data_IF_947495186533
#
_entry.id   IF_947495186533
#
_cell.length_a   1.000
_cell.length_b   1.000
_cell.length_c   1.000
_cell.angle_alpha   90.00
_cell.angle_beta   90.00
_cell.angle_gamma   90.00
#
_symmetry.space_group_name_H-M   'P 1'
#
loop_
_entity.id
_entity.type
_entity.pdbx_description
1 polymer ?
#
# COMPACT_ATOMS: atom_id res chain seq x y z
N UNK A 1 9.10 -9.03 5.29
CA UNK A 1 8.91 -9.52 6.65
C UNK A 1 7.62 -10.11 6.41
N UNK A 2 7.33 -11.52 6.42
CA UNK A 2 5.82 -11.76 6.97
C UNK A 2 6.26 -11.89 8.41
N UNK A 3 5.54 -11.16 8.89
CA UNK A 3 5.17 -11.69 10.52
C UNK A 3 4.63 -12.64 10.68
N UNK A 4 4.56 -14.00 11.52
CA UNK A 4 4.60 -14.80 11.85
C UNK A 4 2.55 -14.27 12.40
N UNK A 5 1.66 -15.18 11.73
CA UNK A 5 0.26 -15.08 11.92
C UNK A 5 -0.27 -14.29 11.30
N UNK A 6 0.44 -13.09 10.41
CA UNK A 6 0.12 -12.29 9.46
C UNK A 6 -0.22 -12.84 8.37
N UNK A 7 -1.06 -12.31 7.27
CA UNK A 7 -1.94 -12.17 6.41
C UNK A 7 -2.04 -10.73 5.36
N UNK A 8 -0.93 -10.81 4.68
CA UNK A 8 -1.70 -9.93 3.06
C UNK A 8 -1.77 -10.12 1.96
N UNK A 9 -2.86 -9.07 1.30
CA UNK A 9 -3.06 -9.28 0.04
C UNK A 9 -3.28 -7.72 -0.60
N UNK A 10 -2.90 -8.02 -2.01
CA UNK A 10 -2.78 -6.92 -2.74
C UNK A 10 -3.30 -6.80 -4.28
N UNK A 11 -3.70 -6.00 -4.83
CA UNK A 11 -3.93 -5.41 -6.04
C UNK A 11 -3.72 -4.44 -6.31
N UNK A 12 -3.19 -4.37 -8.29
CA UNK A 12 -2.40 -3.31 -8.42
C UNK A 12 -4.06 -2.19 -8.71
N UNK A 13 -3.59 -0.67 -8.73
CA UNK A 13 -4.70 0.34 -9.19
C UNK A 13 -3.51 0.69 -10.73
N UNK A 14 -4.61 0.22 -11.49
CA UNK A 14 -4.00 0.68 -12.47
C UNK A 14 -4.45 2.37 -13.35
N UNK A 15 -3.90 3.26 -14.27
CA UNK A 15 -4.37 4.16 -14.97
C UNK A 15 -5.03 3.58 -15.89
N UNK A 16 -5.66 5.16 -16.46
CA UNK A 16 -6.40 5.11 -17.35
C UNK A 16 -5.83 4.38 -19.15
N UNK A 17 -4.16 4.10 -19.12
CA UNK A 17 -3.66 3.11 -20.10
C UNK A 17 -3.12 1.82 -19.32
N UNK A 18 -4.00 1.32 -18.65
CA UNK A 18 -4.17 0.20 -18.05
C UNK A 18 -2.06 -0.42 -17.16
N UNK A 19 -1.57 0.91 -17.39
CA UNK A 19 -0.67 0.69 -16.28
C UNK A 19 -0.49 0.90 -14.47
N UNK A 20 0.08 -0.30 -14.06
CA UNK A 20 0.12 -0.19 -12.96
C UNK A 20 0.74 0.94 -11.84
N UNK A 21 0.10 1.79 -11.43
CA UNK A 21 0.48 2.83 -10.74
C UNK A 21 0.62 3.08 -9.25
N UNK A 22 -0.10 1.63 -8.85
CA UNK A 22 -0.33 2.10 -7.44
C UNK A 22 -1.25 0.53 -7.24
N UNK A 23 -0.62 0.06 -5.62
CA UNK A 23 -1.56 -1.00 -4.65
C UNK A 23 -2.13 -0.47 -3.70
N UNK A 24 -3.36 -1.33 -3.87
CA UNK A 24 -4.40 -1.82 -2.94
C UNK A 24 -4.13 -2.59 -1.95
N UNK A 25 -3.86 -2.65 -0.41
CA UNK A 25 -3.82 -3.59 -0.17
C UNK A 25 -4.40 -3.60 1.48
N UNK A 26 -4.48 -4.81 1.78
CA UNK A 26 -5.29 -5.42 3.40
C UNK A 26 -4.19 -5.88 4.27
N UNK A 27 -3.54 -5.78 5.35
CA UNK A 27 -2.87 -6.42 5.53
C UNK A 27 -3.75 -6.78 7.32
N UNK A 28 -3.70 -8.28 7.55
CA UNK A 28 -4.40 -8.82 9.14
C UNK A 28 -4.05 -9.72 9.19
N UNK A 29 -4.29 -10.26 10.63
CA UNK A 29 -3.96 -11.91 10.83
C UNK A 29 -4.74 -13.15 9.94
N UNK A 30 -3.75 -13.71 9.56
CA UNK A 30 -3.90 -14.86 9.04
C UNK A 30 -5.07 -15.41 9.15
N UNK A 31 -5.57 -16.17 10.13
CA UNK A 31 -6.92 -16.35 10.60
C UNK A 31 -8.25 -15.84 10.41
N UNK A 32 -8.20 -14.17 9.83
CA UNK A 32 -8.88 -13.31 9.35
C UNK A 32 -8.68 -13.68 7.76
N UNK A 33 -8.08 -13.37 7.45
CA UNK A 33 -7.50 -13.76 6.13
C UNK A 33 -7.02 -15.26 5.83
N UNK A 34 -7.72 -15.65 5.63
CA UNK A 34 -7.99 -17.34 5.47
C UNK A 34 -7.99 -18.14 4.17
N UNK A 35 -7.91 -19.12 3.43
CA UNK A 35 -7.73 -19.09 2.15
C UNK A 35 -9.30 -19.52 1.65
N UNK A 36 -10.30 -19.45 2.78
CA UNK A 36 -11.92 -19.38 2.29
C UNK A 36 -11.97 -17.82 1.93
N UNK A 37 -11.52 -17.12 2.77
CA UNK A 37 -11.98 -15.99 2.92
C UNK A 37 -11.17 -14.82 1.67
N UNK A 38 -10.12 -14.93 1.46
CA UNK A 38 -9.20 -14.53 0.76
C UNK A 38 -9.75 -13.92 -0.72
N UNK A 39 -10.67 -14.97 -1.16
CA UNK A 39 -11.40 -14.60 -3.22
C UNK A 39 -11.87 -13.75 -2.94
N UNK A 40 -12.93 -13.64 -1.76
CA UNK A 40 -14.06 -12.54 -1.70
C UNK A 40 -13.09 -11.19 -1.64
N UNK A 41 -11.74 -11.41 -0.54
CA UNK A 41 -11.68 -10.18 -0.16
C UNK A 41 -10.54 -9.52 -1.56
N UNK A 42 -9.86 -10.65 -1.73
CA UNK A 42 -9.39 -10.15 -3.43
C UNK A 42 -10.46 -9.34 -4.41
N UNK A 43 -11.40 -10.16 -4.66
CA UNK A 43 -12.78 -9.31 -5.44
C UNK A 43 -13.38 -7.95 -4.99
N UNK A 44 -13.09 -7.59 -3.48
CA UNK A 44 -13.66 -6.66 -3.34
C UNK A 44 -12.95 -5.49 -3.43
N UNK A 45 -11.19 -5.61 -3.10
CA UNK A 45 -10.10 -4.81 -3.86
C UNK A 45 -10.08 -4.58 -4.89
N UNK A 46 -10.03 -5.77 -5.92
CA UNK A 46 -10.34 -5.16 -7.46
C UNK A 46 -11.34 -4.56 -7.68
N UNK A 47 -12.43 -4.79 -6.83
CA UNK A 47 -13.35 -3.66 -7.50
C UNK A 47 -13.47 -1.99 -7.39
N UNK A 48 -12.61 -2.08 -6.31
CA UNK A 48 -12.28 -0.57 -5.35
C UNK A 48 -11.34 -0.30 -5.95
N UNK A 49 -9.62 -0.66 -6.63
CA UNK A 49 -8.82 -0.59 -7.50
C UNK A 49 -9.83 -0.03 -8.76
N UNK A 50 -10.36 -0.72 -9.24
CA UNK A 50 -11.24 -0.59 -10.32
C UNK A 50 -11.91 0.69 -10.34
N UNK A 51 -12.30 1.14 -9.16
CA UNK A 51 -12.71 2.88 -8.77
C UNK A 51 -12.20 3.94 -8.36
N UNK A 52 -10.81 3.51 -7.95
CA UNK A 52 -9.95 4.66 -7.84
C UNK A 52 -9.08 5.11 -9.23
N UNK A 53 -8.07 3.91 -10.16
CA UNK A 53 -7.49 4.09 -11.18
C UNK A 53 -8.51 5.67 -12.17
N UNK A 54 -9.49 5.29 -12.38
CA UNK A 54 -10.02 6.32 -13.31
C UNK A 54 -10.04 8.03 -12.47
N UNK A 55 -9.63 7.98 -11.78
CA UNK A 55 -9.69 9.37 -10.57
C UNK A 55 -8.24 9.64 -10.66
N UNK A 56 -6.89 9.32 -11.14
CA UNK A 56 -5.67 9.38 -11.25
C UNK A 56 -5.41 10.17 -12.49
N UNK A 57 -4.83 11.61 -12.05
CA UNK A 57 -4.40 12.32 -12.61
C UNK A 57 -3.34 11.67 -13.77
N UNK A 58 -3.24 11.58 -14.99
CA UNK A 58 -2.86 11.01 -15.96
C UNK A 58 -1.55 12.01 -16.19
N UNK A 59 -1.39 13.20 -16.04
CA UNK A 59 -0.17 14.00 -15.75
C UNK A 59 0.74 14.13 -14.46
N UNK A 60 0.41 12.94 -13.89
CA UNK A 60 0.69 13.25 -12.44
C UNK A 60 2.36 12.96 -12.23
N UNK A 61 3.36 14.05 -12.48
CA UNK A 61 4.45 13.47 -12.16
C UNK A 61 5.31 12.74 -11.51
N UNK A 62 4.77 12.26 -10.20
CA UNK A 62 5.14 11.75 -9.03
C UNK A 62 4.98 10.27 -9.30
N UNK A 63 4.27 10.18 -10.18
CA UNK A 63 4.07 8.54 -10.91
C UNK A 63 4.88 8.23 -11.71
N UNK A 64 5.55 9.23 -12.69
CA UNK A 64 7.00 8.86 -13.45
C UNK A 64 8.18 8.63 -12.58
N UNK A 65 8.32 9.40 -11.59
CA UNK A 65 9.46 9.23 -10.46
C UNK A 65 9.10 8.94 -9.08
N UNK A 66 8.06 7.60 -8.40
CA UNK A 66 7.67 7.53 -7.35
C UNK A 66 8.95 7.47 -6.34
N UNK A 67 9.73 6.88 -6.58
CA UNK A 67 10.56 6.91 -5.58
C UNK A 67 11.42 7.99 -5.38
N UNK A 68 11.32 8.99 -5.74
CA UNK A 68 12.24 9.95 -5.90
C UNK A 68 11.11 11.14 -5.30
N UNK A 69 9.55 11.49 -5.50
CA UNK A 69 8.31 11.99 -4.63
C UNK A 69 8.44 11.39 -3.62
N UNK A 70 8.87 9.97 -3.17
CA UNK A 70 8.61 9.15 -1.54
C UNK A 70 9.54 9.55 -0.95
N UNK A 71 10.77 10.05 -1.75
CA UNK A 71 11.78 9.86 -0.67
C UNK A 71 12.09 11.48 0.23
N UNK A 72 11.42 12.56 -0.65
CA UNK A 72 11.12 13.99 -0.14
C UNK A 72 9.70 13.56 1.17
N UNK A 73 9.15 12.51 1.00
CA UNK A 73 7.95 12.62 2.20
C UNK A 73 8.50 12.82 3.52
N UNK A 74 7.72 13.88 4.52
CA UNK A 74 8.48 13.92 6.04
C UNK A 74 8.25 12.74 7.12
N UNK A 75 9.01 12.36 7.45
CA UNK A 75 9.23 10.71 8.23
C UNK A 75 8.12 10.30 8.60
N UNK A 76 6.80 10.85 9.24
CA UNK A 76 5.45 10.49 9.78
C UNK A 76 4.65 9.46 8.48
N UNK A 77 5.40 9.87 7.11
CA UNK A 77 4.41 9.32 5.84
C UNK A 77 5.63 8.22 5.45
N UNK A 78 6.57 7.98 5.60
CA UNK A 78 7.87 7.09 5.00
C UNK A 78 7.36 5.74 5.62
N UNK A 79 7.16 5.08 4.99
CA UNK A 79 6.75 3.23 5.15
C UNK A 79 8.05 2.67 5.34
N UNK A 80 8.64 2.58 6.81
CA UNK A 80 10.07 2.14 6.95
C UNK A 80 9.76 0.51 7.63
N UNK A 81 10.41 -0.08 6.21
CA UNK A 81 10.41 -1.86 7.08
C UNK A 81 11.10 -2.10 8.45
N UNK A 82 10.58 -2.10 9.22
CA UNK A 82 11.07 -2.45 10.58
C UNK A 82 11.60 -1.34 11.30
N UNK A 83 11.17 -0.30 11.53
CA UNK A 83 11.31 0.43 12.45
C UNK A 83 10.45 -0.05 13.39
N UNK A 84 11.35 -0.42 14.72
CA UNK A 84 11.09 -0.65 16.32
C UNK A 84 10.50 1.27 17.24
N UNK A 85 9.26 1.37 17.05
CA UNK A 85 8.95 2.88 17.62
C UNK A 85 9.70 3.01 18.88
N UNK A 86 10.50 2.09 19.52
CA UNK A 86 11.55 2.41 20.63
C UNK A 86 12.63 2.63 20.70
N UNK A 87 13.26 3.16 19.06
CA UNK A 87 14.51 3.34 19.06
C UNK A 87 14.61 5.02 18.00
N UNK A 88 13.28 5.67 18.85
CA UNK A 88 13.04 7.12 18.01
C UNK A 88 14.25 8.04 18.85
N UNK A 89 14.95 8.68 18.67
CA UNK A 89 16.01 9.07 19.17
C UNK A 89 15.10 10.36 19.42
N UNK A 90 14.98 10.80 20.69
CA UNK A 90 14.90 11.93 21.82
C UNK A 90 13.61 13.26 21.39
N UNK A 91 12.61 13.38 21.43
CA UNK A 91 12.11 14.85 21.80
C UNK A 91 12.60 15.92 22.20
N UNK A 92 12.81 16.92 22.07
CA UNK A 92 13.53 18.02 22.95
C UNK A 92 12.11 18.71 23.48
N UNK A 93 12.70 18.79 24.96
CA UNK A 93 11.75 19.94 25.83
C UNK A 93 10.87 20.33 24.98
#
# INVERSE_FOLDING_TARGET
GLLEGMAGVAVPICDREGRAVAALSVGTIADRLNADRMPTVVELLKREAAAIGPKINPFDATLRRPAQSLAGSPPEQRFMPGADPALLPGRPD
#
